data_IF_562294786738
#
_entry.id   IF_562294786738
#
_cell.length_a   1.000
_cell.length_b   1.000
_cell.length_c   1.000
_cell.angle_alpha   90.00
_cell.angle_beta   90.00
_cell.angle_gamma   90.00
#
_symmetry.space_group_name_H-M   'P 1'
#
loop_
_entity.id
_entity.type
_entity.pdbx_description
1 polymer ?
#
# COMPACT_ATOMS: atom_id res chain seq x y z
N UNK A 1 -28.22 8.22 8.92
CA UNK A 1 -27.66 8.81 7.70
C UNK A 1 -26.37 8.89 7.87
N UNK A 2 -25.21 8.32 6.59
CA UNK A 2 -23.94 8.57 6.87
C UNK A 2 -23.46 9.76 6.29
N UNK A 3 -22.94 10.15 7.16
CA UNK A 3 -22.29 11.76 6.63
C UNK A 3 -20.58 11.31 6.38
N UNK A 4 -20.82 11.31 5.00
CA UNK A 4 -19.37 12.16 4.30
C UNK A 4 -18.44 12.49 5.51
N UNK A 5 -17.28 12.54 5.51
CA UNK A 5 -16.48 13.10 6.30
C UNK A 5 -16.23 14.49 5.35
N UNK A 6 -15.78 15.63 6.06
CA UNK A 6 -15.18 17.17 5.42
C UNK A 6 -14.31 16.99 4.36
N UNK A 7 -13.83 17.48 3.51
CA UNK A 7 -12.57 16.88 2.86
C UNK A 7 -11.36 17.18 3.15
N UNK A 8 -11.06 18.17 4.19
CA UNK A 8 -9.99 17.80 4.86
C UNK A 8 -9.82 16.85 5.81
N UNK A 9 -10.79 16.54 6.56
CA UNK A 9 -10.40 15.39 7.13
C UNK A 9 -10.32 13.70 6.10
N UNK A 10 -10.51 14.22 5.12
CA UNK A 10 -10.71 12.75 3.94
C UNK A 10 -8.65 13.24 3.77
N UNK A 11 -8.43 14.19 3.37
CA UNK A 11 -7.27 14.50 3.15
C UNK A 11 -6.34 14.16 3.96
N UNK A 12 -6.68 14.38 5.41
CA UNK A 12 -5.43 13.87 6.75
C UNK A 12 -5.94 12.69 6.74
N UNK A 13 -6.96 11.91 6.69
CA UNK A 13 -6.67 10.57 6.78
C UNK A 13 -5.91 9.87 5.45
N UNK A 14 -5.55 10.43 4.13
CA UNK A 14 -4.92 9.59 3.85
C UNK A 14 -3.57 10.18 3.65
N UNK A 15 -3.29 11.24 4.39
CA UNK A 15 -1.92 11.74 4.83
C UNK A 15 -1.59 10.78 5.73
N UNK A 16 -2.34 10.62 6.61
CA UNK A 16 -2.08 9.42 8.11
C UNK A 16 -1.74 8.27 7.85
N UNK A 17 -2.45 7.96 6.09
CA UNK A 17 -2.70 6.39 6.01
C UNK A 17 -0.87 6.21 5.46
N UNK A 18 -0.87 6.75 4.47
CA UNK A 18 0.75 7.55 3.92
C UNK A 18 2.05 7.65 4.93
N UNK A 19 1.78 8.20 5.49
CA UNK A 19 3.03 8.13 6.70
C UNK A 19 2.84 7.08 7.34
N UNK A 20 1.61 5.92 8.10
CA UNK A 20 1.75 5.10 8.49
C UNK A 20 2.19 4.04 7.81
N UNK A 21 2.57 4.17 6.15
CA UNK A 21 3.06 2.72 5.38
C UNK A 21 4.61 2.91 5.65
N UNK A 22 4.85 4.63 5.55
CA UNK A 22 6.59 4.86 5.00
C UNK A 22 7.02 4.91 6.78
N UNK A 23 6.12 5.08 7.98
CA UNK A 23 6.71 4.83 9.53
C UNK A 23 6.74 3.05 9.03
N UNK A 24 6.02 2.52 8.96
CA UNK A 24 6.46 1.09 9.28
C UNK A 24 7.55 0.25 8.38
N UNK A 25 7.91 0.90 6.64
CA UNK A 25 8.78 0.80 6.53
C UNK A 25 10.21 1.27 6.73
N UNK A 26 9.91 2.33 7.50
CA UNK A 26 11.42 3.17 8.62
C UNK A 26 11.84 1.74 9.13
N UNK A 27 10.80 1.56 10.39
CA UNK A 27 11.17 0.39 11.58
C UNK A 27 11.35 -0.82 10.50
N UNK A 28 10.78 -0.91 9.94
CA UNK A 28 11.66 -2.37 9.50
C UNK A 28 13.17 -2.26 8.79
N UNK A 29 13.08 -1.75 8.18
CA UNK A 29 14.69 -0.82 7.43
C UNK A 29 15.27 -0.86 8.80
N UNK A 30 14.90 0.03 9.87
CA UNK A 30 16.48 0.20 11.33
C UNK A 30 16.06 -1.30 11.49
N UNK A 31 15.37 -2.70 11.03
CA UNK A 31 15.83 -3.79 12.02
C UNK A 31 16.41 -4.56 11.11
N UNK A 32 16.64 -4.08 9.88
CA UNK A 32 17.43 -4.54 8.91
C UNK A 32 18.69 -3.55 8.33
N UNK A 33 19.77 -3.86 8.91
CA UNK A 33 20.96 -2.54 8.88
C UNK A 33 21.41 -2.74 7.66
N UNK A 34 21.13 -2.89 6.48
CA UNK A 34 21.35 -2.57 5.20
C UNK A 34 20.11 -1.89 4.25
N UNK A 35 19.13 -1.80 4.48
CA UNK A 35 18.14 -1.14 4.37
C UNK A 35 17.77 -0.07 4.59
N UNK A 36 17.59 1.14 3.64
CA UNK A 36 17.28 2.71 3.52
C UNK A 36 16.04 2.89 3.42
N UNK A 37 15.50 3.64 4.00
CA UNK A 37 14.14 4.43 2.99
C UNK A 37 13.91 5.69 3.32
N UNK A 38 13.53 6.03 1.75
CA UNK A 38 13.38 7.47 1.15
C UNK A 38 11.78 7.82 0.92
N UNK A 39 11.62 8.86 1.21
CA UNK A 39 10.49 9.69 0.50
C UNK A 39 10.60 10.56 -0.34
N UNK A 40 10.06 10.09 -1.75
CA UNK A 40 10.14 10.72 -2.45
C UNK A 40 9.47 12.38 -2.19
N UNK A 41 10.49 13.16 -2.97
CA UNK A 41 10.13 14.76 -2.67
C UNK A 41 10.01 15.71 -3.55
N UNK A 42 9.13 15.49 -4.87
CA UNK A 42 8.80 16.42 -6.06
C UNK A 42 9.16 15.88 -7.18
N UNK A 43 9.71 14.42 -7.17
CA UNK A 43 9.31 13.65 -8.43
C UNK A 43 8.46 12.86 -8.62
N UNK A 44 7.91 12.89 -9.67
CA UNK A 44 6.84 12.31 -10.55
C UNK A 44 7.12 10.62 -10.43
N UNK A 45 6.47 9.61 -10.33
CA UNK A 45 6.56 8.57 -10.31
C UNK A 45 6.16 7.28 -9.46
N UNK A 46 6.82 7.74 -8.07
CA UNK A 46 6.93 6.63 -7.17
C UNK A 46 6.53 7.34 -5.63
N UNK A 47 5.96 7.05 -4.41
CA UNK A 47 6.32 7.49 -3.65
C UNK A 47 7.11 7.63 -2.49
N UNK A 48 7.85 6.54 -2.50
CA UNK A 48 8.85 5.80 -1.54
C UNK A 48 9.42 4.74 -2.45
N UNK A 49 11.04 5.10 -1.88
CA UNK A 49 12.49 4.35 -2.31
C UNK A 49 13.13 3.90 -0.83
N UNK A 50 12.79 2.02 -1.38
CA UNK A 50 13.63 1.31 -0.48
C UNK A 50 14.70 1.14 -0.99
N UNK A 51 16.25 1.43 -0.54
CA UNK A 51 17.81 1.23 -0.98
C UNK A 51 18.04 0.35 -0.30
N UNK A 52 18.78 -1.41 -0.81
CA UNK A 52 19.87 -1.99 0.19
C UNK A 52 21.72 -1.32 -0.29
N UNK A 53 22.02 -1.07 1.01
CA UNK A 53 23.36 -0.50 0.46
C UNK A 53 24.44 -1.80 0.30
N UNK A 54 24.09 -3.05 0.48
CA UNK A 54 25.17 -3.73 0.32
C UNK A 54 24.90 -4.79 -0.53
N UNK A 55 23.80 -5.04 -0.84
CA UNK A 55 23.39 -5.07 -2.43
C UNK A 55 23.08 -4.64 -3.51
N UNK A 56 22.85 -3.61 -3.40
CA UNK A 56 22.99 -2.38 -4.73
C UNK A 56 21.66 -2.51 -5.42
N UNK A 57 20.54 -2.80 -4.41
CA UNK A 57 19.43 -2.86 -4.74
C UNK A 57 18.37 -1.81 -4.35
N UNK A 58 17.18 -1.75 -5.30
CA UNK A 58 16.43 -0.50 -4.95
C UNK A 58 14.91 -0.94 -5.27
N UNK A 59 13.98 -0.72 -5.13
CA UNK A 59 12.64 -0.87 -4.64
C UNK A 59 11.85 0.00 -4.47
N UNK A 60 11.60 0.37 -6.10
CA UNK A 60 10.40 1.54 -6.08
C UNK A 60 9.22 1.75 -5.11
N UNK A 61 8.31 2.17 -4.87
CA UNK A 61 7.02 1.58 -3.96
C UNK A 61 5.97 3.09 -3.96
N UNK A 62 4.72 2.38 -4.61
CA UNK A 62 3.47 3.24 -4.97
C UNK A 62 3.02 2.98 -3.43
N UNK A 63 2.15 4.49 -2.42
CA UNK A 63 1.83 3.93 -1.44
C UNK A 63 0.14 4.63 -1.45
N UNK A 64 -0.66 3.90 -1.12
CA UNK A 64 -2.36 4.20 -1.59
C UNK A 64 -2.75 3.81 0.07
N UNK A 65 -3.26 4.79 0.87
CA UNK A 65 -4.12 4.48 1.92
C UNK A 65 -5.50 4.41 1.42
N UNK A 66 -6.68 3.83 2.00
CA UNK A 66 -8.15 4.00 1.62
C UNK A 66 -8.93 3.58 3.76
N UNK A 67 -9.70 4.17 3.37
CA UNK A 67 -11.08 3.78 4.75
C UNK A 67 -12.16 4.04 3.82
N UNK A 68 -13.59 3.63 5.06
CA UNK A 68 -14.27 3.15 4.83
C UNK A 68 -15.78 3.35 5.30
N UNK A 69 -15.10 3.33 6.98
CA UNK A 69 -15.77 3.59 7.83
C UNK A 69 -16.65 5.00 7.43
N UNK A 70 -16.61 5.78 7.02
CA UNK A 70 -17.36 7.06 6.34
C UNK A 70 -17.64 7.58 5.27
N UNK A 71 -17.98 6.20 4.04
CA UNK A 71 -17.98 6.54 2.86
C UNK A 71 -19.60 6.46 2.06
N UNK A 72 -19.93 7.08 1.21
CA UNK A 72 -21.14 7.20 0.59
C UNK A 72 -21.65 5.70 -0.11
N UNK A 73 -20.44 5.01 -0.33
CA UNK A 73 -20.85 4.07 -1.34
C UNK A 73 -21.36 3.19 -0.86
N UNK A 74 -22.49 2.37 -1.92
CA UNK A 74 -23.21 1.46 -1.77
C UNK A 74 -22.76 0.26 -1.42
N UNK A 75 -21.36 -0.28 -1.80
CA UNK A 75 -20.68 -1.40 -2.19
C UNK A 75 -19.27 -0.71 -0.84
N UNK A 76 -19.33 -0.87 0.29
CA UNK A 76 -18.38 -0.37 1.32
C UNK A 76 -17.35 -1.52 1.22
N UNK A 77 -18.04 -2.83 1.16
CA UNK A 77 -17.10 -4.33 1.19
C UNK A 77 -16.05 -4.22 -0.06
N UNK A 78 -15.83 -3.39 -0.98
CA UNK A 78 -15.21 -3.47 -2.08
C UNK A 78 -14.41 -1.84 -1.92
N UNK A 79 -13.15 -2.36 -1.75
CA UNK A 79 -11.99 -1.47 -1.97
C UNK A 79 -10.87 -1.40 -2.76
N UNK A 80 -10.82 -0.25 -3.72
CA UNK A 80 -10.00 -0.30 -4.62
C UNK A 80 -8.81 0.74 -4.54
N UNK A 81 -7.86 -0.28 -4.76
CA UNK A 81 -6.41 0.65 -4.76
C UNK A 81 -6.25 0.70 -6.32
N UNK A 82 -5.89 1.91 -6.68
CA UNK A 82 -5.76 2.38 -7.90
C UNK A 82 -4.39 3.09 -8.62
N UNK A 83 -3.94 2.44 -9.48
CA UNK A 83 -2.50 3.22 -9.86
C UNK A 83 -3.13 3.70 -11.11
N UNK A 84 -2.31 5.09 -11.93
CA UNK A 84 -2.09 5.28 -12.97
C UNK A 84 -1.08 4.95 -13.62
N UNK A 85 -1.20 5.08 -15.25
CA UNK A 85 0.20 4.76 -15.53
C UNK A 85 1.09 5.23 -15.15
N UNK A 86 1.38 6.00 -15.17
CA UNK A 86 2.89 6.50 -14.72
C UNK A 86 3.54 5.87 -13.50
N UNK A 87 2.43 5.79 -12.55
CA UNK A 87 2.64 5.19 -10.88
C UNK A 87 3.40 4.11 -11.03
N UNK A 88 2.12 3.34 -12.08
CA UNK A 88 2.78 2.15 -12.56
C UNK A 88 3.80 1.92 -13.10
N UNK A 89 4.03 2.16 -13.90
CA UNK A 89 5.69 2.45 -15.18
C UNK A 89 6.69 2.94 -14.24
N UNK A 90 6.48 3.43 -12.94
CA UNK A 90 7.62 3.93 -12.55
C UNK A 90 7.79 3.29 -10.90
N UNK A 91 6.92 2.30 -10.22
CA UNK A 91 6.76 1.44 -9.06
C UNK A 91 7.33 -0.32 -9.56
N UNK A 92 8.23 -0.68 -8.43
CA UNK A 92 7.89 -2.14 -7.99
C UNK A 92 6.95 -3.12 -7.48
N UNK A 93 6.55 -2.17 -6.74
CA UNK A 93 5.03 -2.64 -5.35
C UNK A 93 4.26 -1.77 -5.57
N UNK A 94 3.16 -1.78 -5.01
CA UNK A 94 1.92 -1.03 -4.38
C UNK A 94 1.80 -2.02 -2.94
N UNK A 95 2.33 -0.55 -2.00
CA UNK A 95 1.57 -1.12 -1.02
C UNK A 95 -0.01 -0.27 -0.49
N UNK A 96 -0.80 -0.93 -0.13
CA UNK A 96 -2.15 -0.56 -0.14
C UNK A 96 -2.54 -0.70 1.31
N UNK A 97 -2.58 0.39 1.82
CA UNK A 97 -3.30 0.40 3.64
C UNK A 97 -4.49 0.30 4.27
N UNK A 98 -5.23 -0.65 4.18
CA UNK A 98 -6.34 -0.52 4.78
C UNK A 98 -6.61 0.12 6.21
N UNK A 99 -7.12 1.73 6.44
CA UNK A 99 -6.71 2.23 7.54
C UNK A 99 -7.64 1.48 8.42
N UNK A 100 -9.08 1.27 8.12
CA UNK A 100 -10.06 0.57 9.23
C UNK A 100 -10.22 -0.58 9.78
N UNK A 101 -9.01 -1.60 9.30
CA UNK A 101 -8.48 -2.75 10.02
C UNK A 101 -6.46 -2.85 10.16
N UNK A 102 -6.54 -1.52 10.09
CA UNK A 102 -4.81 -1.68 10.10
C UNK A 102 -4.18 -3.10 9.27
N UNK A 103 -4.37 -3.08 7.81
CA UNK A 103 -3.91 -3.88 7.05
C UNK A 103 -3.28 -3.20 6.39
N UNK A 104 -1.70 -3.85 5.86
CA UNK A 104 -0.90 -3.73 4.95
C UNK A 104 -0.55 -4.80 3.58
N UNK A 105 -1.44 -4.41 2.35
CA UNK A 105 -0.98 -5.46 1.82
C UNK A 105 0.23 -4.82 1.17
N UNK A 106 1.34 -6.06 0.50
CA UNK A 106 2.47 -5.69 -0.27
C UNK A 106 2.21 -6.42 -1.57
N UNK A 107 2.12 -5.61 -2.71
CA UNK A 107 1.48 -6.19 -3.44
C UNK A 107 2.29 -6.27 -4.96
N UNK A 108 3.11 -7.22 -5.07
CA UNK A 108 3.99 -6.76 -6.73
C UNK A 108 3.64 -6.06 -7.77
N UNK A 109 4.35 -5.25 -8.45
CA UNK A 109 3.10 -4.48 -9.65
C UNK A 109 2.90 -5.21 -10.93
N UNK A 110 3.32 -6.71 -10.74
CA UNK A 110 3.18 -8.12 -11.65
C UNK A 110 1.65 -8.37 -11.29
N UNK A 111 1.14 -8.48 -10.25
CA UNK A 111 0.32 -9.07 -9.42
C UNK A 111 -1.36 -8.10 -9.50
N UNK A 112 -0.77 -6.99 -10.32
CA UNK A 112 -2.14 -5.40 -10.36
C UNK A 112 -2.56 -5.74 -11.55
N UNK A 113 -3.78 -5.88 -11.82
CA UNK A 113 -4.78 -6.37 -13.02
C UNK A 113 -5.07 -4.81 -13.44
N UNK A 114 -4.51 -4.92 -14.99
CA UNK A 114 -4.75 -3.47 -16.03
C UNK A 114 -6.60 -3.64 -15.96
N UNK A 115 -6.48 -2.58 -15.99
CA UNK A 115 -8.14 -1.95 -16.73
C UNK A 115 -7.93 -0.93 -17.31
N UNK A 116 -9.34 -0.50 -17.95
CA UNK A 116 -9.53 0.75 -18.69
C UNK A 116 -8.82 0.57 -19.95
N UNK A 117 -8.73 -0.50 -20.86
CA UNK A 117 -7.31 -0.53 -21.76
C UNK A 117 -6.41 -0.23 -21.42
N UNK A 118 -5.36 -0.70 -20.12
CA UNK A 118 -3.86 -0.48 -20.01
C UNK A 118 -4.04 0.78 -19.32
N UNK A 119 -4.47 1.90 -19.21
CA UNK A 119 -4.51 3.25 -19.02
C UNK A 119 -4.27 2.84 -17.29
N UNK A 120 -4.61 2.31 -16.43
CA UNK A 120 -5.32 1.72 -14.98
C UNK A 120 -4.94 0.50 -14.22
N UNK A 121 -4.36 0.41 -13.37
CA UNK A 121 -4.04 -1.03 -12.59
C UNK A 121 -4.60 -0.94 -11.21
N UNK A 122 -5.39 -1.44 -10.77
CA UNK A 122 -5.76 -1.70 -9.73
C UNK A 122 -5.25 -3.27 -8.76
N UNK A 123 -5.35 -2.55 -7.68
CA UNK A 123 -5.56 -4.14 -6.59
C UNK A 123 -7.18 -3.92 -6.09
N UNK A 124 -7.72 -5.02 -5.80
CA UNK A 124 -9.06 -5.16 -5.13
C UNK A 124 -8.72 -5.85 -3.73
N UNK A 125 -9.64 -5.20 -2.97
CA UNK A 125 -9.86 -6.05 -1.47
C UNK A 125 -11.28 -5.54 -1.60
N UNK A 126 -11.87 -7.20 -1.52
CA UNK A 126 -13.21 -7.39 -1.24
C UNK A 126 -13.22 -8.36 0.81
N UNK A 127 -14.30 -7.07 1.42
CA UNK A 127 -14.47 -8.00 2.94
C UNK A 127 -16.04 -8.71 3.22
N UNK A 128 -15.55 -9.70 3.47
CA UNK A 128 -16.79 -10.62 3.87
C UNK A 128 -17.88 -10.14 5.13
N UNK A 129 -19.07 -10.99 5.22
CA UNK A 129 -19.86 -10.22 6.95
C UNK A 129 -19.04 -10.79 7.74
N UNK A 130 -17.95 -11.53 7.31
CA UNK A 130 -17.00 -12.12 9.09
C UNK A 130 -15.96 -11.00 8.97
N UNK A 131 -15.59 -9.90 8.58
CA UNK A 131 -14.58 -8.98 8.07
C UNK A 131 -13.07 -9.70 7.90
N UNK A 132 -13.52 -10.70 6.86
CA UNK A 132 -11.68 -11.19 6.47
C UNK A 132 -12.20 -10.39 4.74
N UNK A 133 -10.53 -10.65 4.65
CA UNK A 133 -10.67 -10.36 3.01
C UNK A 133 -10.80 -11.72 2.00
N UNK A 134 -11.31 -10.99 0.52
CA UNK A 134 -10.67 -11.87 -0.74
C UNK A 134 -9.45 -12.97 -0.94
N UNK A 135 -9.58 -14.36 -0.81
CA UNK A 135 -8.31 -15.54 -0.84
C UNK A 135 -7.60 -14.88 -1.82
N UNK A 136 -7.60 -13.80 -2.60
CA UNK A 136 -6.32 -12.89 -3.78
C UNK A 136 -5.74 -11.85 -3.37
N UNK A 137 -6.43 -11.56 -1.89
CA UNK A 137 -5.88 -10.68 -1.31
C UNK A 137 -4.88 -10.62 0.39
N UNK A 138 -5.52 -12.04 0.63
CA UNK A 138 -5.16 -12.55 1.59
C UNK A 138 -3.84 -12.87 1.72
N UNK A 139 -2.76 -13.30 0.66
CA UNK A 139 -1.63 -13.88 0.83
C UNK A 139 -0.70 -12.72 0.63
N UNK A 140 -1.20 -11.32 0.63
CA UNK A 140 -0.25 -9.74 0.73
C UNK A 140 -0.31 -9.49 1.93
N UNK A 141 -1.41 -9.72 3.11
CA UNK A 141 -1.28 -9.07 3.77
C UNK A 141 -0.11 -9.11 4.97
N UNK A 142 1.09 -7.92 5.34
CA UNK A 142 2.24 -8.13 5.96
C UNK A 142 2.73 -8.49 5.22
N UNK A 143 3.00 -9.26 3.64
CA UNK A 143 3.94 -10.04 2.93
C UNK A 143 4.84 -9.07 2.83
N UNK A 144 5.51 -8.29 3.79
CA UNK A 144 6.69 -7.34 3.63
C UNK A 144 7.80 -8.47 2.61
N UNK A 145 8.32 -10.03 3.04
CA UNK A 145 9.11 -10.91 2.61
C UNK A 145 9.38 -11.10 0.94
N UNK A 146 8.19 -10.27 0.46
CA UNK A 146 7.74 -9.81 -0.97
C UNK A 146 9.08 -8.99 -1.73
N UNK A 147 9.25 -8.14 -0.61
CA UNK A 147 10.01 -7.22 -1.34
C UNK A 147 11.60 -7.63 -0.97
N UNK A 148 11.64 -8.54 -0.03
CA UNK A 148 13.07 -8.85 0.83
C UNK A 148 12.66 -10.22 1.78
N UNK A 149 13.84 -11.21 1.58
CA UNK A 149 13.79 -12.17 2.32
C UNK A 149 14.21 -11.71 4.02
N UNK A 150 15.07 -10.89 3.99
CA UNK A 150 15.44 -9.90 5.19
C UNK A 150 14.61 -9.70 6.37
N UNK A 151 12.73 -8.81 5.49
CA UNK A 151 11.76 -8.71 6.17
C UNK A 151 11.05 -9.52 6.75
N UNK A 152 11.64 -10.97 6.47
CA UNK A 152 10.99 -12.33 6.77
C UNK A 152 10.83 -12.13 8.49
N UNK A 153 11.82 -11.87 9.33
CA UNK A 153 12.44 -12.13 10.72
C UNK A 153 11.99 -10.79 11.67
N UNK A 154 10.77 -10.19 11.05
CA UNK A 154 10.74 -9.00 12.07
C UNK A 154 9.28 -8.46 12.51
N UNK A 155 8.47 -9.53 12.17
CA UNK A 155 7.28 -9.47 12.89
C UNK A 155 6.98 -9.84 14.42
N UNK A 156 6.91 -9.60 15.43
CA UNK A 156 6.56 -10.32 16.68
C UNK A 156 5.55 -11.32 16.29
N UNK A 157 5.85 -12.56 17.18
CA UNK A 157 4.82 -13.47 17.23
C UNK A 157 4.15 -13.01 18.53
#
# INVERSE_FOLDING_TARGET
MEKKLPQNIQDLVCDVGESQILLRLALLSHQCRDWEVFKNIGESGFDILLVNKTKSKRTAIEAKSRQRMFTTSKHRNVIHFTLTKKEYDNCDFLIAYYVDMNWFFIVPKADLKSVSGGKQWKFILTINKKGRPNKSAEGFIEAWHLMSSDFMNILPS
#
